data_IF_917068594444
#
_entry.id   IF_917068594444
#
_cell.length_a   1.000
_cell.length_b   1.000
_cell.length_c   1.000
_cell.angle_alpha   90.00
_cell.angle_beta   90.00
_cell.angle_gamma   90.00
#
_symmetry.space_group_name_H-M   'P 1'
#
loop_
_entity.id
_entity.type
_entity.pdbx_description
1 polymer ?
#
# COMPACT_ATOMS: atom_id res chain seq x y z
N UNK A 1 9.04 -16.71 23.14
CA UNK A 1 9.86 -15.29 21.90
C UNK A 1 8.60 -14.25 21.57
N UNK A 2 9.20 -13.03 21.65
CA UNK A 2 8.73 -11.37 21.88
C UNK A 2 8.31 -11.32 20.13
N UNK A 3 6.95 -11.63 19.91
CA UNK A 3 6.55 -11.63 18.53
C UNK A 3 7.01 -9.66 17.89
N UNK A 4 7.03 -9.13 16.72
CA UNK A 4 6.56 -8.00 16.40
C UNK A 4 5.53 -7.07 17.03
N UNK A 5 4.28 -8.04 17.21
CA UNK A 5 2.96 -7.21 17.94
C UNK A 5 3.37 -6.91 19.31
N UNK A 6 3.61 -7.98 19.87
CA UNK A 6 4.05 -8.27 21.21
C UNK A 6 5.17 -6.82 21.68
N UNK A 7 6.27 -6.48 20.56
CA UNK A 7 7.00 -5.75 20.96
C UNK A 7 6.56 -4.04 20.48
N UNK A 8 5.27 -4.37 19.91
CA UNK A 8 4.51 -2.91 19.89
C UNK A 8 3.99 -2.88 20.44
N UNK A 9 3.00 -3.75 21.31
CA UNK A 9 2.39 -3.76 22.73
C UNK A 9 3.51 -3.20 24.15
N UNK A 10 4.28 -3.56 23.86
CA UNK A 10 5.14 -3.22 25.01
C UNK A 10 6.12 -1.97 24.64
N UNK A 11 5.95 -1.56 23.36
CA UNK A 11 6.38 0.11 23.47
C UNK A 11 5.33 0.92 23.46
N UNK A 12 3.87 0.48 23.57
CA UNK A 12 2.65 1.25 23.87
C UNK A 12 2.62 1.36 25.38
N UNK A 13 2.85 0.41 25.96
CA UNK A 13 2.78 0.08 27.52
C UNK A 13 3.86 0.65 28.36
N UNK A 14 4.97 0.78 27.80
CA UNK A 14 6.20 1.19 28.55
C UNK A 14 6.49 2.56 27.80
N UNK A 15 6.49 2.86 27.05
CA UNK A 15 6.72 4.27 26.35
C UNK A 15 5.91 5.74 26.65
N UNK A 16 6.45 6.59 26.65
CA UNK A 16 5.96 8.00 26.58
C UNK A 16 4.50 8.06 26.77
N UNK A 17 3.93 8.92 27.33
CA UNK A 17 2.25 9.61 27.96
C UNK A 17 1.58 8.26 27.56
N UNK A 18 0.28 8.37 28.18
CA UNK A 18 -0.80 7.79 28.40
C UNK A 18 -1.60 7.18 26.71
N UNK A 19 -2.26 5.70 27.33
CA UNK A 19 -2.73 5.32 25.91
C UNK A 19 -3.11 5.69 24.57
N UNK A 20 -4.52 6.57 25.81
CA UNK A 20 -5.41 7.03 24.64
C UNK A 20 -4.97 8.69 24.00
N UNK A 21 -3.66 9.32 24.25
CA UNK A 21 -3.09 9.73 23.87
C UNK A 21 -1.89 9.52 22.16
N UNK A 22 -2.05 8.58 22.10
CA UNK A 22 -0.96 7.80 21.19
C UNK A 22 -2.28 7.50 20.23
N UNK A 23 -1.04 7.71 18.66
CA UNK A 23 -1.88 7.29 17.60
C UNK A 23 -0.98 6.29 16.99
N UNK A 24 -1.47 4.88 16.54
CA UNK A 24 -0.47 4.27 16.00
C UNK A 24 -1.25 3.78 14.61
N UNK A 25 0.35 4.53 13.50
CA UNK A 25 0.10 4.20 12.27
C UNK A 25 0.61 2.68 12.04
N UNK A 26 -0.38 1.53 11.28
CA UNK A 26 0.06 0.07 10.90
C UNK A 26 -0.27 0.16 9.38
N UNK A 27 0.33 -1.03 8.48
CA UNK A 27 0.41 -1.03 7.69
C UNK A 27 -1.09 -1.66 6.99
N UNK A 28 -1.97 -2.24 7.84
CA UNK A 28 -3.20 -3.01 7.94
C UNK A 28 -4.02 -2.77 9.01
N UNK A 29 -5.28 -2.84 8.86
CA UNK A 29 -6.55 -2.95 9.77
C UNK A 29 -6.58 -4.49 10.39
N UNK A 30 -5.62 -5.50 10.15
CA UNK A 30 -5.78 -6.50 11.23
C UNK A 30 -4.96 -6.68 12.41
N UNK A 31 -3.64 -6.03 12.05
CA UNK A 31 -2.58 -5.66 12.91
C UNK A 31 -3.24 -5.19 14.20
N UNK A 32 -4.27 -4.44 14.02
CA UNK A 32 -4.78 -3.72 14.86
C UNK A 32 -5.36 -4.97 16.27
N UNK A 33 -6.53 -5.78 15.28
CA UNK A 33 -7.09 -6.82 16.18
C UNK A 33 -6.11 -7.88 17.16
N UNK A 34 -5.18 -7.73 16.24
CA UNK A 34 -3.98 -8.57 17.07
C UNK A 34 -3.48 -8.13 18.80
N UNK A 35 -2.91 -6.92 18.12
CA UNK A 35 -2.56 -5.55 18.93
C UNK A 35 -3.26 -5.39 20.01
N UNK A 36 -4.52 -5.11 19.74
CA UNK A 36 -5.74 -4.81 21.19
C UNK A 36 -5.24 -6.34 21.49
N UNK A 37 -5.35 -7.30 21.39
CA UNK A 37 -5.28 -8.50 22.31
C UNK A 37 -4.00 -8.33 23.04
N UNK A 38 -2.80 -8.42 22.23
CA UNK A 38 -1.32 -7.87 23.12
C UNK A 38 -1.02 -7.50 24.00
N UNK A 39 -2.11 -6.13 23.87
CA UNK A 39 -2.44 -5.00 24.93
C UNK A 39 -3.15 -5.47 26.33
N UNK A 40 -4.22 -6.50 26.05
CA UNK A 40 -4.97 -7.00 27.17
C UNK A 40 -4.10 -7.63 28.20
N UNK A 41 -3.43 -7.94 28.07
CA UNK A 41 -2.12 -9.28 28.58
C UNK A 41 -1.58 -7.81 29.61
N UNK A 42 -0.99 -6.71 29.34
CA UNK A 42 -0.46 -5.48 30.22
C UNK A 42 -1.56 -4.37 30.52
N UNK A 43 -2.84 -4.73 30.35
CA UNK A 43 -3.52 -3.74 30.96
C UNK A 43 -4.31 -4.35 32.42
N UNK A 44 -3.71 -3.83 33.32
CA UNK A 44 -4.54 -4.37 34.78
C UNK A 44 -6.33 -3.98 35.17
N UNK A 45 -6.20 -2.46 34.58
CA UNK A 45 -7.71 -2.16 35.46
C UNK A 45 -8.31 -1.46 33.70
N UNK A 46 -9.43 -1.11 33.41
CA UNK A 46 -10.09 -0.02 32.31
C UNK A 46 -9.60 0.86 31.92
N UNK A 47 -8.87 0.96 30.95
CA UNK A 47 -8.25 2.03 29.98
C UNK A 47 -9.00 2.16 28.86
N UNK A 48 -8.69 3.59 28.37
CA UNK A 48 -8.68 3.65 26.78
C UNK A 48 -7.71 3.88 26.21
N UNK A 49 -7.97 2.89 25.03
CA UNK A 49 -6.71 2.59 24.20
C UNK A 49 -6.13 3.34 23.39
N UNK A 50 -4.98 3.48 22.35
CA UNK A 50 -4.86 4.30 21.15
C UNK A 50 -5.73 4.78 20.57
N UNK A 51 -5.79 5.35 19.58
CA UNK A 51 -5.90 5.90 18.14
C UNK A 51 -5.15 4.85 16.61
N UNK A 52 -6.23 3.82 16.44
CA UNK A 52 -5.30 2.37 15.55
C UNK A 52 -5.78 3.22 14.26
N UNK A 53 -5.03 3.36 13.71
CA UNK A 53 -5.24 3.81 12.10
C UNK A 53 -4.20 2.96 11.23
N UNK A 54 -4.72 2.76 9.55
CA UNK A 54 -3.82 2.47 8.60
C UNK A 54 -3.43 3.75 8.17
N UNK A 55 -2.17 3.53 7.34
CA UNK A 55 -1.30 5.07 6.24
C UNK A 55 -2.47 5.71 5.73
N UNK A 56 -3.17 4.49 5.16
CA UNK A 56 -4.43 5.60 3.96
C UNK A 56 -5.46 6.10 4.80
N UNK A 57 -5.82 5.26 5.88
CA UNK A 57 -7.09 6.04 6.71
C UNK A 57 -5.79 7.67 6.93
N UNK A 58 -5.20 7.34 7.62
CA UNK A 58 -4.94 8.62 8.25
C UNK A 58 -4.40 9.72 7.31
N UNK A 59 -4.16 9.50 5.80
CA UNK A 59 -3.88 10.76 5.27
C UNK A 59 -5.13 10.69 4.60
N UNK A 60 -6.19 10.23 4.55
CA UNK A 60 -7.22 10.25 3.93
C UNK A 60 -8.15 11.43 4.69
N UNK A 61 -8.36 10.59 6.70
CA UNK A 61 -8.88 11.63 7.32
C UNK A 61 -7.83 13.17 7.38
N UNK A 62 -6.72 13.16 7.64
CA UNK A 62 -5.80 14.09 7.75
C UNK A 62 -6.02 15.06 6.66
N UNK A 63 -6.22 14.91 5.61
CA UNK A 63 -6.45 15.43 4.57
C UNK A 63 -7.85 16.06 4.33
N UNK A 64 -8.79 15.58 5.07
CA UNK A 64 -10.28 15.70 5.14
C UNK A 64 -10.54 15.12 3.12
N UNK A 65 -10.57 14.26 2.77
CA UNK A 65 -10.98 13.87 1.73
C UNK A 65 -11.34 12.68 1.77
N UNK A 66 -12.60 11.79 0.98
CA UNK A 66 -12.92 10.84 1.02
C UNK A 66 -12.49 10.35 -0.18
N UNK A 67 -11.79 8.83 -0.02
CA UNK A 67 -11.03 7.73 -0.93
C UNK A 67 -12.06 7.31 -1.56
N UNK A 68 -12.37 8.02 -2.84
CA UNK A 68 -13.40 6.80 -3.31
C UNK A 68 -12.90 5.68 -4.03
N UNK A 69 -14.26 4.58 -4.32
CA UNK A 69 -13.97 3.48 -4.85
C UNK A 69 -13.40 3.52 -6.55
N UNK A 70 -12.98 2.52 -6.78
CA UNK A 70 -12.43 2.06 -8.29
C UNK A 70 -13.50 2.55 -9.33
N UNK A 71 -14.63 2.18 -9.24
CA UNK A 71 -15.73 1.90 -10.68
C UNK A 71 -16.06 3.39 -10.50
N UNK A 72 -16.14 3.62 -9.20
CA UNK A 72 -16.67 5.48 -9.38
C UNK A 72 -15.59 6.71 -9.48
N UNK A 73 -14.78 6.02 -9.72
CA UNK A 73 -13.56 7.17 -9.93
C UNK A 73 -13.15 7.02 -11.79
N UNK A 74 -13.85 5.40 -12.39
CA UNK A 74 -13.11 5.34 -13.43
C UNK A 74 -14.04 6.14 -14.38
N UNK A 75 -15.66 6.06 -13.78
CA UNK A 75 -16.92 6.52 -14.62
C UNK A 75 -16.65 8.31 -14.48
N UNK A 76 -16.13 8.87 -13.27
CA UNK A 76 -15.74 10.61 -13.33
C UNK A 76 -14.53 10.77 -14.48
N UNK A 77 -13.53 9.84 -14.26
CA UNK A 77 -11.99 10.25 -15.21
C UNK A 77 -12.54 10.20 -16.69
N UNK A 78 -13.78 8.66 -16.98
CA UNK A 78 -14.13 8.60 -18.33
C UNK A 78 -15.26 10.05 -18.66
N UNK A 79 -15.46 10.68 -17.90
CA UNK A 79 -16.23 12.08 -18.17
C UNK A 79 -15.16 13.22 -18.16
N UNK A 80 -14.73 13.58 -17.35
CA UNK A 80 -13.34 14.29 -17.37
C UNK A 80 -12.66 14.15 -18.95
N UNK A 81 -12.45 12.65 -19.23
CA UNK A 81 -11.59 12.77 -20.58
C UNK A 81 -12.38 13.28 -21.68
N UNK A 82 -13.38 12.68 -21.91
CA UNK A 82 -14.31 13.00 -23.08
C UNK A 82 -14.85 14.57 -22.75
N UNK A 83 -14.89 15.43 -21.82
CA UNK A 83 -15.29 16.38 -21.79
C UNK A 83 -13.47 17.24 -22.56
N UNK A 84 -12.91 16.78 -22.15
CA UNK A 84 -11.34 17.36 -22.95
C UNK A 84 -10.93 17.11 -23.98
N UNK A 85 -11.71 15.65 -24.20
CA UNK A 85 -11.63 15.45 -26.08
C UNK A 85 -12.75 16.19 -27.09
N UNK A 86 -13.70 16.43 -26.20
CA UNK A 86 -14.74 17.29 -26.76
C UNK A 86 -14.02 18.71 -27.11
N UNK A 87 -13.62 18.98 -26.37
CA UNK A 87 -12.66 20.30 -26.46
C UNK A 87 -11.34 20.36 -27.49
N UNK A 88 -11.03 19.35 -27.38
CA UNK A 88 -9.56 19.11 -27.94
C UNK A 88 -9.31 18.80 -29.64
N UNK A 89 -10.95 17.52 -29.92
CA UNK A 89 -10.72 17.37 -31.33
C UNK A 89 -12.11 17.71 -31.91
N UNK A 90 -12.05 17.71 -33.40
CA UNK A 90 -13.20 17.58 -33.88
C UNK A 90 -14.15 16.71 -33.87
N UNK A 91 -15.68 17.40 -34.16
CA UNK A 91 -17.06 16.51 -33.27
C UNK A 91 -17.75 16.12 -33.87
N UNK A 92 -17.41 14.67 -33.46
CA UNK A 92 -18.01 12.74 -33.65
C UNK A 92 -16.59 11.84 -33.45
N UNK A 93 -15.80 12.69 -32.65
CA UNK A 93 -14.91 11.34 -32.11
C UNK A 93 -15.43 11.36 -30.56
N UNK A 94 -16.02 10.48 -29.92
CA UNK A 94 -16.43 10.04 -28.81
C UNK A 94 -16.07 8.70 -28.76
N UNK A 95 -15.89 7.98 -27.66
CA UNK A 95 -15.59 6.68 -27.26
C UNK A 95 -16.80 6.38 -26.17
N UNK A 96 -17.37 4.94 -25.99
CA UNK A 96 -17.82 4.34 -25.27
C UNK A 96 -17.41 4.40 -23.91
N UNK A 97 -18.11 4.63 -23.09
CA UNK A 97 -17.65 4.09 -21.68
C UNK A 97 -16.81 2.52 -21.75
N UNK A 98 -17.61 1.24 -22.20
CA UNK A 98 -17.29 -0.04 -22.58
C UNK A 98 -15.96 0.15 -22.54
N UNK A 99 -15.29 0.96 -23.68
CA UNK A 99 -14.34 0.87 -24.58
C UNK A 99 -13.15 1.51 -23.68
N UNK A 100 -13.35 2.28 -23.02
CA UNK A 100 -12.51 2.96 -22.00
C UNK A 100 -11.85 2.35 -20.39
N UNK A 101 -13.27 1.46 -20.47
CA UNK A 101 -13.26 0.81 -19.34
C UNK A 101 -11.99 -0.24 -19.28
N UNK A 102 -11.78 -1.29 -20.36
CA UNK A 102 -10.46 -1.52 -20.66
C UNK A 102 -9.23 -1.57 -20.43
N UNK A 103 -8.95 0.22 -20.86
CA UNK A 103 -7.53 0.54 -20.57
C UNK A 103 -7.68 1.56 -19.34
N UNK A 104 -9.02 2.43 -19.01
CA UNK A 104 -9.27 3.59 -18.20
C UNK A 104 -8.40 3.43 -16.80
N UNK A 105 -8.36 1.77 -16.08
CA UNK A 105 -7.78 1.26 -15.37
C UNK A 105 -6.46 1.49 -14.99
N UNK A 106 -5.56 1.52 -16.27
CA UNK A 106 -4.34 1.34 -16.30
C UNK A 106 -4.29 3.40 -16.15
N UNK A 107 -4.69 4.08 -16.67
CA UNK A 107 -4.54 5.22 -16.52
C UNK A 107 -4.78 5.95 -15.50
N UNK A 108 -5.92 5.19 -14.08
CA UNK A 108 -6.01 5.70 -13.41
C UNK A 108 -4.82 5.23 -12.52
N UNK A 109 -4.16 4.25 -12.54
CA UNK A 109 -3.13 3.58 -12.01
C UNK A 109 -2.22 4.58 -11.95
N UNK A 110 -1.85 4.91 -13.10
CA UNK A 110 -0.32 5.85 -13.23
C UNK A 110 -0.42 7.10 -12.84
N UNK A 111 -2.18 7.70 -12.83
CA UNK A 111 -2.51 9.29 -12.32
C UNK A 111 -1.93 8.84 -10.99
N UNK A 112 -2.34 7.49 -10.37
CA UNK A 112 -1.61 7.22 -8.79
C UNK A 112 -0.31 7.27 -8.50
N UNK A 113 0.15 6.97 -9.27
CA UNK A 113 1.48 6.72 -9.46
C UNK A 113 2.50 7.98 -9.44
N UNK A 114 1.92 8.75 -10.12
CA UNK A 114 2.74 10.08 -10.36
C UNK A 114 2.08 10.85 -8.96
N UNK A 115 1.18 10.60 -8.34
CA UNK A 115 1.00 11.06 -7.16
C UNK A 115 1.78 10.65 -5.99
N UNK A 116 1.89 9.27 -5.58
CA UNK A 116 2.39 8.66 -4.80
C UNK A 116 4.03 9.22 -4.63
N UNK A 117 4.26 9.23 -5.82
CA UNK A 117 5.60 9.46 -6.16
C UNK A 117 6.09 11.29 -5.78
N UNK A 118 4.79 11.81 -5.68
CA UNK A 118 5.41 13.45 -6.10
C UNK A 118 5.56 13.77 -6.78
N UNK A 119 5.74 13.29 -7.85
CA UNK A 119 6.32 13.63 -9.62
C UNK A 119 5.81 14.61 -9.83
N UNK A 120 6.34 15.95 -10.71
CA UNK A 120 5.35 16.91 -11.52
C UNK A 120 4.49 16.01 -12.42
N UNK A 121 3.23 16.09 -12.60
CA UNK A 121 2.77 15.27 -13.84
C UNK A 121 2.75 15.88 -14.68
N UNK A 122 3.09 17.66 -14.93
CA UNK A 122 3.37 18.22 -16.19
C UNK A 122 4.70 17.64 -17.08
N UNK A 123 6.02 17.37 -15.99
CA UNK A 123 7.01 16.74 -16.80
C UNK A 123 6.91 15.26 -17.03
N UNK A 124 6.20 14.78 -16.08
CA UNK A 124 5.73 13.46 -16.69
C UNK A 124 4.81 13.22 -17.95
N UNK A 125 3.86 13.75 -18.27
CA UNK A 125 2.91 13.01 -19.32
C UNK A 125 3.81 14.01 -20.24
N UNK A 126 4.32 15.33 -20.02
CA UNK A 126 4.95 16.30 -21.10
C UNK A 126 6.25 15.65 -22.15
N UNK A 127 6.89 14.26 -21.21
CA UNK A 127 8.20 13.88 -21.84
C UNK A 127 7.76 12.82 -22.38
N UNK A 128 5.98 12.22 -21.62
CA UNK A 128 5.44 10.86 -22.76
C UNK A 128 5.37 11.34 -24.01
N UNK A 129 4.88 12.94 -24.30
CA UNK A 129 3.96 13.11 -25.55
C UNK A 129 5.10 13.47 -26.27
N UNK A 130 6.53 14.07 -25.90
CA UNK A 130 7.60 14.32 -26.62
C UNK A 130 8.24 12.96 -26.80
N UNK A 131 8.25 11.95 -26.12
CA UNK A 131 8.68 10.76 -26.90
C UNK A 131 8.12 10.11 -27.81
N UNK A 132 6.33 10.45 -27.78
CA UNK A 132 5.45 10.02 -28.95
C UNK A 132 5.47 10.88 -29.82
N UNK A 133 5.63 12.23 -29.57
CA UNK A 133 6.32 13.28 -31.09
C UNK A 133 7.81 12.84 -31.75
N UNK A 134 8.51 12.32 -30.90
CA UNK A 134 9.66 11.81 -31.21
C UNK A 134 9.71 10.21 -32.64
N UNK A 135 9.28 9.51 -31.95
CA UNK A 135 8.39 8.08 -32.72
C UNK A 135 8.03 8.47 -34.10
N UNK A 136 7.10 9.83 -33.96
CA UNK A 136 6.50 10.64 -35.34
C UNK A 136 7.26 10.76 -35.92
N UNK A 137 8.53 11.56 -35.31
CA UNK A 137 8.87 12.22 -36.79
C UNK A 137 10.38 11.16 -37.59
N UNK A 138 10.18 9.75 -36.93
CA UNK A 138 11.39 8.81 -38.12
C UNK A 138 10.13 8.68 -38.94
N UNK A 139 8.89 9.19 -39.20
CA UNK A 139 7.90 8.69 -40.32
C UNK A 139 8.17 9.01 -41.58
N UNK A 140 8.35 8.04 -42.59
CA UNK A 140 8.11 8.88 -43.84
C UNK A 140 6.36 9.47 -44.35
N UNK A 141 7.14 10.28 -44.96
CA UNK A 141 5.39 10.98 -45.87
C UNK A 141 4.10 9.78 -45.83
N UNK A 142 3.76 9.17 -45.33
CA UNK A 142 2.25 8.31 -45.71
C UNK A 142 2.35 6.67 -44.76
N UNK A 143 3.61 6.67 -43.99
CA UNK A 143 3.82 5.74 -43.08
C UNK A 143 2.62 5.70 -41.62
N UNK A 144 2.28 6.76 -41.28
CA UNK A 144 1.15 7.23 -40.46
C UNK A 144 -0.44 6.91 -40.26
N UNK A 145 -0.17 5.45 -39.50
CA UNK A 145 -1.42 4.93 -39.17
C UNK A 145 -2.86 5.44 -38.96
N UNK A 146 -3.45 5.29 -39.03
CA UNK A 146 -5.06 5.97 -37.81
C UNK A 146 -5.13 5.15 -36.70
N UNK A 147 -4.40 4.23 -36.17
CA UNK A 147 -3.96 3.83 -35.10
C UNK A 147 -3.11 4.85 -34.07
N UNK A 148 -1.96 4.80 -35.11
CA UNK A 148 -0.95 5.89 -34.69
C UNK A 148 -1.44 7.48 -34.33
N UNK A 149 -2.06 7.57 -35.15
CA UNK A 149 -3.02 9.39 -34.70
C UNK A 149 -3.55 9.52 -33.43
N UNK A 150 -4.62 8.00 -33.25
CA UNK A 150 -5.36 7.67 -31.95
C UNK A 150 -5.05 7.88 -31.06
N UNK A 151 -3.32 7.28 -31.19
CA UNK A 151 -2.91 7.18 -29.82
C UNK A 151 -1.75 8.30 -29.41
N UNK A 152 -1.70 8.93 -30.73
CA UNK A 152 -0.97 10.48 -30.87
C UNK A 152 -1.74 11.71 -29.70
N UNK A 153 -3.37 11.33 -30.17
CA UNK A 153 -4.53 12.49 -29.92
C UNK A 153 -4.59 11.81 -28.74
N UNK A 154 -4.71 10.14 -28.12
CA UNK A 154 -4.89 10.38 -26.53
C UNK A 154 -4.10 10.78 -25.94
N UNK A 155 -2.16 10.39 -26.23
CA UNK A 155 -1.04 10.80 -25.34
C UNK A 155 -1.43 12.51 -25.15
N UNK A 156 -1.31 13.51 -26.29
CA UNK A 156 -2.18 14.53 -26.38
C UNK A 156 -2.85 15.28 -24.96
N UNK A 157 -3.86 14.54 -25.09
CA UNK A 157 -5.22 14.99 -23.75
C UNK A 157 -4.71 14.53 -22.23
N UNK A 158 -3.94 13.57 -22.30
CA UNK A 158 -3.32 13.15 -21.19
C UNK A 158 -3.46 14.33 -19.64
N UNK A 159 -2.46 15.74 -20.46
CA UNK A 159 -2.21 16.54 -19.60
C UNK A 159 -3.59 17.06 -18.99
N UNK A 160 -4.22 17.72 -19.42
CA UNK A 160 -5.52 18.30 -19.62
C UNK A 160 -6.40 17.37 -18.74
N UNK A 161 -6.48 16.05 -19.09
CA UNK A 161 -7.32 15.42 -18.10
C UNK A 161 -7.30 15.08 -16.95
N UNK A 162 -6.03 14.89 -16.52
CA UNK A 162 -5.05 14.89 -15.24
C UNK A 162 -5.50 16.02 -14.41
N UNK A 163 -5.20 17.00 -15.01
CA UNK A 163 -5.66 18.55 -14.46
C UNK A 163 -7.12 18.13 -14.14
N UNK A 164 -7.86 18.25 -15.13
CA UNK A 164 -9.38 18.42 -14.60
C UNK A 164 -9.80 17.45 -13.92
N UNK A 165 -9.26 16.06 -14.00
CA UNK A 165 -9.62 15.09 -13.28
C UNK A 165 -9.78 15.09 -11.69
N UNK A 166 -8.20 15.68 -11.54
CA UNK A 166 -7.71 16.02 -9.99
C UNK A 166 -8.20 16.99 -9.32
N UNK A 167 -8.88 18.27 -10.44
CA UNK A 167 -9.07 18.88 -10.10
C UNK A 167 -10.96 19.47 -9.44
N UNK A 168 -11.14 18.45 -10.21
CA UNK A 168 -13.07 18.00 -10.10
C UNK A 168 -12.85 17.32 -8.93
N UNK A 169 -11.76 16.45 -8.92
CA UNK A 169 -12.21 15.69 -7.05
C UNK A 169 -11.95 16.04 -6.07
N UNK A 170 -10.88 16.95 -6.29
CA UNK A 170 -10.53 18.07 -4.98
C UNK A 170 -11.66 19.40 -4.37
N UNK A 171 -12.42 19.52 -5.44
CA UNK A 171 -13.42 20.95 -5.53
C UNK A 171 -14.67 19.73 -4.70
N UNK A 172 -14.86 18.53 -5.10
CA UNK A 172 -15.76 17.71 -4.19
C UNK A 172 -15.71 17.04 -3.00
N UNK A 173 -14.43 17.42 -2.72
CA UNK A 173 -13.66 17.02 -1.41
C UNK A 173 -13.31 15.05 -1.69
N UNK A 174 -13.42 14.90 -2.45
CA UNK A 174 -12.79 13.61 -2.95
C UNK A 174 -11.20 13.43 -3.77
N UNK A 175 -10.82 12.05 -3.24
CA UNK A 175 -9.73 11.61 -3.80
C UNK A 175 -9.50 10.06 -4.49
N UNK A 176 -8.94 9.97 -5.11
CA UNK A 176 -7.93 8.20 -5.47
C UNK A 176 -7.07 8.12 -4.12
N UNK A 177 -6.56 7.17 -3.97
CA UNK A 177 -5.80 7.31 -2.92
C UNK A 177 -4.42 8.20 -2.75
N UNK A 178 -3.82 7.78 -4.68
CA UNK A 178 -2.72 8.71 -5.03
C UNK A 178 -3.07 10.33 -4.64
N UNK A 179 -3.93 10.84 -4.98
CA UNK A 179 -4.15 12.34 -4.82
C UNK A 179 -4.30 12.51 -3.22
N UNK A 180 -4.99 11.84 -2.48
CA UNK A 180 -4.46 11.77 -1.07
C UNK A 180 -3.60 12.30 -0.82
N UNK A 181 -2.74 11.29 -0.98
CA UNK A 181 -1.19 11.46 -0.50
C UNK A 181 -1.01 12.40 -1.15
N UNK A 182 -0.97 13.15 -1.91
CA UNK A 182 -0.21 13.94 -2.40
C UNK A 182 -0.66 15.05 -1.88
N UNK A 183 -2.19 15.16 -1.48
CA UNK A 183 -2.68 16.41 -1.40
C UNK A 183 -2.43 16.64 0.14
N UNK A 184 -2.45 15.55 1.26
CA UNK A 184 -1.74 15.61 2.07
C UNK A 184 -0.40 16.27 2.72
N UNK A 185 0.66 15.27 1.63
CA UNK A 185 1.74 16.24 1.52
C UNK A 185 2.37 16.83 1.42
N UNK A 186 1.58 17.71 0.30
CA UNK A 186 1.88 19.20 0.28
C UNK A 186 1.14 20.40 1.35
N UNK A 187 -0.08 19.75 2.10
CA UNK A 187 -0.57 20.50 3.27
C UNK A 187 -0.01 19.89 4.49
N UNK A 188 1.39 20.09 4.90
CA UNK A 188 1.60 19.39 5.83
C UNK A 188 0.85 20.14 7.24
N UNK A 189 0.44 21.25 7.57
CA UNK A 189 -0.28 22.10 8.53
C UNK A 189 -1.67 21.07 8.43
N UNK A 190 -1.89 20.17 7.72
CA UNK A 190 -3.60 19.51 7.82
C UNK A 190 -2.76 18.45 8.65
N UNK A 191 -1.96 17.84 9.03
CA UNK A 191 -1.32 16.97 9.84
C UNK A 191 -1.37 17.40 11.07
N UNK A 192 -1.20 18.44 11.58
CA UNK A 192 -1.09 19.15 13.00
C UNK A 192 -1.86 19.56 13.40
N UNK A 193 -3.19 20.37 12.69
CA UNK A 193 -4.45 20.55 12.78
C UNK A 193 -5.69 18.71 12.48
N UNK A 194 -5.06 17.67 12.38
CA UNK A 194 -5.62 16.54 12.53
C UNK A 194 -5.19 16.02 13.94
N UNK A 195 -3.87 15.57 14.52
CA UNK A 195 -3.32 14.98 15.76
C UNK A 195 -3.66 15.69 16.78
N UNK A 196 -3.88 17.30 16.50
CA UNK A 196 -4.38 18.38 17.80
C UNK A 196 -6.24 18.35 17.99
N UNK A 197 -6.71 17.96 16.85
CA UNK A 197 -8.26 17.79 16.83
C UNK A 197 -8.19 16.56 17.50
N UNK A 198 -7.51 15.45 17.50
CA UNK A 198 -8.02 14.12 18.24
C UNK A 198 -7.25 14.29 19.00
N UNK A 199 -6.43 14.88 19.90
CA UNK A 199 -5.51 15.10 21.69
C UNK A 199 -4.25 14.00 21.28
N UNK A 200 -4.05 13.99 19.80
CA UNK A 200 -2.66 12.98 20.13
C UNK A 200 -1.45 13.91 20.33
N UNK A 201 -1.24 13.22 21.24
CA UNK A 201 0.58 13.63 21.41
C UNK A 201 1.94 12.69 21.31
N UNK A 202 1.98 11.66 21.19
CA UNK A 202 2.30 10.81 20.67
C UNK A 202 1.98 9.94 19.63
N UNK A 203 2.66 9.28 18.36
CA UNK A 203 2.81 9.01 17.08
C UNK A 203 3.78 7.69 17.39
N UNK A 204 3.10 6.37 17.14
CA UNK A 204 3.86 5.29 16.62
C UNK A 204 3.70 4.78 15.60
N UNK A 205 4.84 4.66 14.97
CA UNK A 205 4.73 3.81 13.07
C UNK A 205 5.52 2.51 13.41
N UNK A 206 4.54 1.57 12.78
CA UNK A 206 5.25 0.21 13.09
C UNK A 206 5.06 -0.36 12.34
N UNK A 207 5.87 -1.27 11.62
CA UNK A 207 5.40 -2.41 10.02
C UNK A 207 5.66 -1.92 8.85
N UNK A 208 5.67 -0.59 8.61
CA UNK A 208 5.50 0.55 7.23
C UNK A 208 7.07 -0.40 6.69
N UNK A 209 6.91 -0.33 5.47
CA UNK A 209 8.67 -1.20 4.79
C UNK A 209 8.49 -0.19 3.67
N UNK A 210 8.10 -0.54 2.42
CA UNK A 210 7.93 0.04 1.14
C UNK A 210 7.09 1.13 1.18
N UNK A 211 7.37 2.55 1.19
CA UNK A 211 7.11 3.56 1.49
C UNK A 211 7.52 4.56 0.04
N UNK A 212 6.42 5.02 -0.33
CA UNK A 212 6.52 5.97 -1.17
C UNK A 212 6.88 7.48 -1.27
N UNK A 213 7.30 8.37 -1.92
CA UNK A 213 7.63 9.90 -1.95
C UNK A 213 6.80 10.55 -0.60
N UNK A 214 5.28 10.37 -1.22
CA UNK A 214 4.36 11.13 -0.13
C UNK A 214 4.13 10.31 0.93
N UNK A 215 3.80 9.29 1.23
CA UNK A 215 4.55 8.94 2.70
C UNK A 215 5.58 8.62 3.30
N UNK A 216 6.57 9.24 2.60
CA UNK A 216 7.67 9.16 3.70
C UNK A 216 7.64 10.80 3.92
N UNK A 217 7.19 11.95 2.96
CA UNK A 217 6.87 13.21 3.37
C UNK A 217 5.90 13.37 4.43
N UNK A 218 4.98 12.78 4.25
CA UNK A 218 3.75 12.64 5.41
C UNK A 218 4.18 12.29 7.00
N UNK A 219 5.34 11.21 6.85
CA UNK A 219 5.73 10.73 7.74
C UNK A 219 7.22 11.78 8.32
N UNK A 220 7.47 12.83 7.88
CA UNK A 220 8.40 13.38 8.23
C UNK A 220 7.58 14.56 8.45
N UNK A 221 6.81 14.80 8.20
CA UNK A 221 5.38 16.33 8.62
C UNK A 221 5.01 15.80 10.13
N UNK A 222 4.58 14.35 10.23
CA UNK A 222 4.09 13.91 11.67
C UNK A 222 5.27 14.28 12.96
N UNK A 223 6.55 13.90 12.16
CA UNK A 223 7.52 13.96 13.24
C UNK A 223 8.23 15.27 13.74
N UNK A 224 7.80 16.37 12.82
CA UNK A 224 8.56 17.52 13.25
C UNK A 224 6.97 18.42 13.98
N UNK A 225 5.84 17.66 14.09
CA UNK A 225 5.04 18.60 14.81
C UNK A 225 4.20 17.58 16.29
N UNK A 226 4.49 16.44 16.16
CA UNK A 226 4.48 15.42 17.27
C UNK A 226 5.74 14.11 17.66
N UNK A 227 5.92 13.92 19.01
CA UNK A 227 6.91 12.80 19.08
C UNK A 227 6.74 11.61 18.49
N UNK A 228 6.99 11.22 17.97
CA UNK A 228 6.98 10.33 17.08
C UNK A 228 8.43 9.14 17.48
N UNK A 229 7.51 7.83 17.27
CA UNK A 229 8.47 6.47 17.55
C UNK A 229 8.53 5.62 16.15
N UNK A 230 9.12 5.14 15.70
CA UNK A 230 9.07 3.82 14.64
C UNK A 230 9.91 2.70 14.55
N UNK A 231 8.81 1.82 14.72
CA UNK A 231 9.51 0.24 15.08
C UNK A 231 9.26 -0.38 13.45
N UNK A 232 10.49 -1.12 13.10
CA UNK A 232 10.58 -1.73 11.83
C UNK A 232 10.40 -3.19 12.45
N UNK A 233 9.78 -4.13 11.51
CA UNK A 233 9.60 -5.34 11.41
C UNK A 233 11.38 -6.01 10.42
N UNK A 234 12.19 -6.62 11.14
CA UNK A 234 13.39 -6.54 10.33
C UNK A 234 13.98 -8.15 10.72
N UNK A 235 14.52 -8.80 10.28
CA UNK A 235 15.43 -10.17 10.35
C UNK A 235 16.68 -9.69 9.61
N UNK A 236 18.03 -10.06 10.38
CA UNK A 236 19.18 -9.40 10.42
C UNK A 236 19.79 -10.65 9.00
N UNK A 237 19.28 -11.46 9.26
CA UNK A 237 19.82 -12.24 7.55
C UNK A 237 19.18 -11.11 6.36
N UNK A 238 18.06 -10.90 5.76
CA UNK A 238 16.91 -9.97 4.79
C UNK A 238 17.75 -8.87 5.05
N UNK A 239 17.86 -8.14 6.07
CA UNK A 239 18.92 -6.91 5.95
C UNK A 239 20.06 -6.59 5.27
N UNK A 240 20.72 -7.53 5.86
CA UNK A 240 22.40 -7.34 5.61
C UNK A 240 22.95 -8.19 4.31
N UNK A 241 21.92 -9.23 4.14
CA UNK A 241 22.20 -9.23 2.67
C UNK A 241 22.05 -7.97 1.49
N UNK A 242 22.86 -7.72 0.63
CA UNK A 242 22.24 -6.65 -0.08
C UNK A 242 21.83 -7.20 -1.40
N UNK A 243 21.94 -8.33 -1.62
CA UNK A 243 21.53 -8.96 -2.91
C UNK A 243 19.59 -9.66 -2.12
N UNK A 244 19.36 -9.64 -1.10
CA UNK A 244 18.23 -10.16 -0.66
C UNK A 244 17.01 -9.12 -0.66
N UNK A 245 16.28 -9.26 -1.91
CA UNK A 245 15.13 -8.42 -2.03
C UNK A 245 14.30 -8.08 -0.59
N UNK A 246 13.84 -8.76 0.31
CA UNK A 246 13.29 -8.66 1.20
C UNK A 246 13.72 -7.61 2.47
N UNK A 247 14.95 -7.54 2.24
CA UNK A 247 15.96 -6.28 3.04
C UNK A 247 16.14 -4.99 1.98
N UNK A 248 15.51 -4.72 0.92
CA UNK A 248 15.51 -3.71 0.26
C UNK A 248 15.08 -2.47 0.37
N UNK A 249 13.87 -2.21 0.64
CA UNK A 249 13.12 -1.09 0.81
C UNK A 249 13.92 -0.59 2.37
N UNK A 250 13.95 -1.50 3.22
CA UNK A 250 14.84 -1.41 5.06
C UNK A 250 15.67 -0.94 4.65
N UNK A 251 17.17 -1.30 3.75
CA UNK A 251 18.64 -0.84 3.61
C UNK A 251 17.97 0.76 2.82
N UNK A 252 17.44 0.82 2.41
CA UNK A 252 16.90 2.44 1.65
C UNK A 252 16.77 3.92 2.71
N UNK A 253 15.97 3.06 4.05
CA UNK A 253 15.44 3.52 5.15
C UNK A 253 16.57 4.59 6.20
N UNK A 254 17.65 3.58 6.14
CA UNK A 254 19.07 3.82 6.80
C UNK A 254 19.36 4.91 6.74
N UNK A 255 19.53 5.94 5.51
CA UNK A 255 19.80 7.10 5.62
C UNK A 255 18.61 8.02 5.60
N UNK A 256 17.59 7.96 5.95
CA UNK A 256 16.64 8.98 6.25
C UNK A 256 16.70 9.23 7.47
N UNK A 257 17.46 10.12 8.17
CA UNK A 257 17.40 10.34 9.67
C UNK A 257 16.37 11.57 9.89
N UNK A 258 16.45 12.13 8.80
CA UNK A 258 15.23 13.43 8.16
C UNK A 258 13.76 13.19 8.80
N UNK A 259 13.38 11.63 7.81
CA UNK A 259 12.03 11.18 8.45
C UNK A 259 11.89 10.61 9.84
N UNK A 260 13.24 9.68 9.83
CA UNK A 260 12.57 8.52 10.84
C UNK A 260 14.09 9.06 12.31
N UNK A 261 14.63 10.17 12.51
CA UNK A 261 15.47 10.83 13.23
C UNK A 261 16.22 9.31 14.03
N UNK A 262 16.34 8.62 14.95
CA UNK A 262 17.22 7.73 15.79
C UNK A 262 16.71 6.49 15.52
N UNK A 263 15.28 6.96 14.90
CA UNK A 263 14.74 5.07 14.77
C UNK A 263 14.71 4.39 13.15
N UNK A 264 15.79 5.04 12.67
CA UNK A 264 16.07 4.30 11.14
C UNK A 264 16.74 2.87 11.71
N UNK A 265 15.89 2.23 10.52
CA UNK A 265 16.18 0.55 11.00
C UNK A 265 17.37 0.34 11.01
N UNK A 266 17.86 -0.69 12.25
CA UNK A 266 18.74 -1.74 12.30
C UNK A 266 18.93 -3.00 12.86
N UNK A 267 19.72 -3.65 12.78
CA UNK A 267 20.15 -4.82 13.44
C UNK A 267 21.26 -4.97 14.14
N UNK A 268 21.78 -4.22 14.67
CA UNK A 268 22.71 -4.31 15.41
C UNK A 268 22.75 -4.98 16.76
N UNK A 269 23.09 -6.21 17.09
CA UNK A 269 22.64 -7.37 18.33
C UNK A 269 21.80 -7.75 18.37
N UNK A 270 21.20 -7.85 17.21
CA UNK A 270 19.98 -8.67 16.86
C UNK A 270 20.16 -9.99 16.20
N UNK A 271 19.87 -10.89 16.69
CA UNK A 271 20.26 -12.29 15.90
C UNK A 271 18.90 -12.61 15.05
N UNK A 272 19.20 -13.48 13.91
CA UNK A 272 18.36 -13.70 12.89
C UNK A 272 17.46 -14.70 13.54
N UNK A 273 16.31 -14.36 13.72
CA UNK A 273 15.13 -15.56 13.72
C UNK A 273 15.35 -16.50 13.11
N UNK A 274 15.49 -16.08 11.56
CA UNK A 274 15.31 -17.18 10.38
C UNK A 274 16.72 -17.82 10.59
N UNK A 275 18.00 -17.51 11.29
CA UNK A 275 18.97 -18.39 11.18
C UNK A 275 18.86 -19.15 12.84
N UNK A 276 18.24 -18.95 13.36
CA UNK A 276 18.11 -19.45 14.70
C UNK A 276 17.07 -20.39 15.06
N UNK A 277 15.84 -20.28 14.55
CA UNK A 277 14.76 -21.12 14.48
C UNK A 277 15.21 -22.28 14.03
N UNK A 278 15.00 -23.12 14.56
CA UNK A 278 14.83 -24.91 13.84
C UNK A 278 13.50 -25.26 12.82
N UNK A 279 14.07 -25.16 11.62
CA UNK A 279 13.19 -25.43 10.86
C UNK A 279 13.29 -27.22 10.58
N UNK A 280 11.99 -27.33 10.21
CA UNK A 280 12.14 -29.10 9.39
C UNK A 280 10.94 -29.05 8.33
N UNK A 281 12.26 -28.92 7.17
CA UNK A 281 11.66 -28.89 5.75
C UNK A 281 11.48 -30.08 4.93
N UNK A 282 10.08 -30.15 4.53
CA UNK A 282 9.44 -31.70 3.97
C UNK A 282 8.90 -31.14 2.57
N UNK A 283 9.94 -31.70 1.40
CA UNK A 283 9.27 -31.25 0.25
C UNK A 283 8.81 -32.61 -0.54
N UNK A 284 7.80 -32.26 -0.68
CA UNK A 284 6.78 -32.93 -1.16
C UNK A 284 6.86 -32.73 -3.03
N UNK A 285 6.84 -33.79 -3.87
CA UNK A 285 6.72 -34.00 -5.24
C UNK A 285 5.10 -33.66 -5.47
N UNK A 286 4.79 -33.56 -6.19
CA UNK A 286 3.05 -33.63 -6.95
C UNK A 286 2.61 -33.11 -8.05
N UNK A 287 2.20 -33.63 -9.28
CA UNK A 287 2.11 -33.44 -10.29
C UNK A 287 0.76 -32.46 -10.74
N UNK A 288 0.93 -31.30 -10.98
CA UNK A 288 -0.27 -30.39 -11.69
C UNK A 288 -1.04 -29.92 -10.29
N UNK A 289 -1.81 -28.78 -10.45
CA UNK A 289 -2.10 -27.95 -9.10
C UNK A 289 -3.04 -28.66 -8.70
N UNK A 290 -4.24 -30.17 -9.51
CA UNK A 290 -4.78 -30.64 -8.28
C UNK A 290 -3.96 -31.55 -7.29
N UNK A 291 -2.84 -32.10 -7.72
CA UNK A 291 -2.06 -32.91 -6.89
C UNK A 291 -1.46 -32.35 -5.83
N UNK A 292 -0.95 -30.80 -6.00
CA UNK A 292 -0.51 -29.59 -5.28
C UNK A 292 -1.83 -29.02 -4.15
N UNK A 293 -2.83 -29.34 -4.47
CA UNK A 293 -3.83 -29.08 -3.47
C UNK A 293 -4.50 -30.45 -2.27
N UNK A 294 -4.10 -31.55 -3.02
CA UNK A 294 -4.04 -33.13 -2.65
C UNK A 294 -3.02 -32.95 -1.79
N UNK A 295 -2.24 -32.61 -1.73
CA UNK A 295 -0.79 -32.60 -1.15
C UNK A 295 -0.70 -31.66 0.54
N UNK A 296 -1.39 -30.34 -0.09
CA UNK A 296 -1.76 -29.65 0.82
C UNK A 296 -3.03 -30.39 2.27
N UNK A 297 -3.96 -30.53 1.37
CA UNK A 297 -5.10 -31.53 2.76
C UNK A 297 -4.27 -32.24 3.27
N UNK A 298 -3.11 -33.33 2.81
CA UNK A 298 -2.56 -34.61 3.20
C UNK A 298 -1.70 -33.63 4.46
N UNK A 299 -1.14 -32.54 4.27
CA UNK A 299 -0.60 -31.96 5.36
C UNK A 299 -1.36 -31.19 6.62
N UNK A 300 -2.18 -30.93 5.90
CA UNK A 300 -3.19 -29.95 6.82
C UNK A 300 -3.96 -31.11 7.97
N UNK A 301 -4.18 -32.35 7.50
CA UNK A 301 -4.30 -33.74 8.09
C UNK A 301 -3.68 -34.25 9.22
N UNK A 302 -2.34 -34.01 8.36
CA UNK A 302 -1.11 -34.34 9.51
C UNK A 302 -0.69 -33.49 10.63
N UNK A 303 -1.12 -32.34 10.77
CA UNK A 303 -0.54 -30.87 11.13
C UNK A 303 -1.73 -30.82 12.62
N UNK A 304 -2.72 -31.35 12.31
CA UNK A 304 -3.86 -31.48 13.21
C UNK A 304 -3.95 -32.63 13.80
N UNK A 305 -3.83 -33.85 13.37
CA UNK A 305 -3.19 -35.28 13.88
C UNK A 305 -2.52 -34.97 15.09
N UNK A 306 -1.40 -34.35 14.94
CA UNK A 306 -0.53 -33.70 15.61
C UNK A 306 -0.91 -32.60 16.75
N UNK A 307 -2.07 -31.88 16.63
CA UNK A 307 -2.32 -31.27 17.66
C UNK A 307 -2.18 -30.23 17.19
N UNK A 308 -1.50 -29.54 16.16
CA UNK A 308 -1.28 -27.88 16.09
C UNK A 308 -2.56 -27.31 15.21
N UNK A 309 -2.90 -26.29 16.53
CA UNK A 309 -4.46 -25.46 16.10
C UNK A 309 -4.06 -24.98 14.58
N UNK A 310 -5.32 -24.58 14.08
CA UNK A 310 -5.32 -24.01 12.56
C UNK A 310 -5.08 -22.40 12.96
N UNK A 311 -5.08 -21.76 13.39
CA UNK A 311 -4.91 -20.77 13.98
C UNK A 311 -3.43 -20.63 13.46
N UNK A 312 -2.30 -21.45 14.20
CA UNK A 312 -0.90 -21.39 14.19
C UNK A 312 -0.80 -22.06 12.44
N UNK A 313 -1.16 -22.47 11.36
CA UNK A 313 -1.13 -22.38 10.22
C UNK A 313 -1.25 -21.22 9.38
N UNK A 314 -0.41 -21.39 8.15
CA UNK A 314 -0.50 -20.26 6.87
C UNK A 314 -0.06 -21.79 5.92
N UNK A 315 -1.40 -21.58 4.77
CA UNK A 315 -1.24 -21.86 3.73
C UNK A 315 -0.67 -21.17 1.89
N UNK A 316 0.35 -20.58 2.00
CA UNK A 316 0.95 -19.48 1.19
C UNK A 316 1.18 -20.26 -0.24
N UNK A 317 0.62 -19.58 -1.20
CA UNK A 317 -0.06 -20.08 -2.56
C UNK A 317 1.22 -19.44 -2.91
N UNK A 318 2.08 -19.91 -4.04
CA UNK A 318 2.91 -18.68 -5.30
C UNK A 318 1.80 -18.59 -6.43
N UNK A 319 0.74 -18.68 -6.70
CA UNK A 319 -0.12 -18.61 -8.34
C UNK A 319 -1.40 -18.76 -7.67
N UNK A 320 -2.20 -16.92 -7.50
CA UNK A 320 -3.65 -17.50 -7.47
C UNK A 320 -4.67 -18.65 -8.20
N UNK A 321 -4.29 -18.99 -9.06
CA UNK A 321 -4.91 -20.10 -9.19
C UNK A 321 -4.87 -21.31 -8.88
N UNK A 322 -3.97 -21.65 -7.61
CA UNK A 322 -4.14 -22.45 -6.49
C UNK A 322 -5.03 -22.93 -5.80
N UNK A 323 -5.76 -21.53 -5.51
CA UNK A 323 -6.78 -21.59 -4.56
C UNK A 323 -7.85 -22.06 -4.50
N UNK A 324 -9.27 -21.96 -5.62
CA UNK A 324 -10.00 -22.85 -5.82
C UNK A 324 -9.81 -24.38 -5.76
N UNK A 325 -8.49 -24.75 -6.23
CA UNK A 325 -8.71 -25.98 -6.21
C UNK A 325 -8.34 -26.54 -4.47
N UNK A 326 -7.54 -25.63 -3.68
CA UNK A 326 -7.05 -25.84 -2.31
C UNK A 326 -8.07 -25.96 -1.58
N UNK A 327 -9.27 -24.96 -2.06
CA UNK A 327 -10.39 -24.94 -0.76
C UNK A 327 -11.12 -25.80 -1.12
N UNK A 328 -11.27 -26.35 -2.62
CA UNK A 328 -12.13 -27.54 -2.93
C UNK A 328 -11.66 -28.99 -1.77
N UNK A 329 -10.13 -28.80 -1.94
CA UNK A 329 -9.61 -30.37 -1.14
C UNK A 329 -9.56 -29.78 0.76
N UNK A 330 -9.67 -28.95 0.85
CA UNK A 330 -9.57 -28.65 2.28
C UNK A 330 -10.54 -29.71 3.09
N UNK A 331 -9.73 -30.48 4.37
CA UNK A 331 -10.00 -31.03 5.04
C UNK A 331 -11.03 -30.73 6.24
N UNK A 332 -12.10 -31.01 6.53
CA UNK A 332 -13.88 -30.70 6.87
C UNK A 332 -13.15 -29.71 8.23
N UNK A 333 -12.13 -30.42 8.86
CA UNK A 333 -11.80 -29.42 10.03
C UNK A 333 -11.71 -28.49 9.82
N UNK A 334 -11.46 -27.59 8.71
CA UNK A 334 -11.21 -26.53 8.41
C UNK A 334 -12.32 -25.31 7.55
N UNK A 335 -13.04 -25.95 8.14
CA UNK A 335 -14.71 -25.33 7.16
C UNK A 335 -14.45 -23.59 6.91
N UNK A 336 -13.22 -23.16 8.17
CA UNK A 336 -13.37 -21.38 8.01
C UNK A 336 -11.60 -21.07 8.04
N UNK A 337 -11.99 -20.48 7.00
CA UNK A 337 -10.73 -19.86 6.27
C UNK A 337 -10.56 -18.94 5.75
N UNK A 338 -9.61 -17.59 6.27
CA UNK A 338 -9.12 -16.94 6.35
C UNK A 338 -8.31 -16.60 5.54
N UNK A 339 -8.92 -15.64 3.99
CA UNK A 339 -8.28 -15.12 2.28
C UNK A 339 -7.57 -13.95 2.60
N UNK A 340 -6.31 -13.85 1.95
CA UNK A 340 -6.04 -12.31 2.13
C UNK A 340 -5.19 -12.07 0.69
#
# INVERSE_FOLDING_TARGET
MATFISRIALELINGPGILHEKLVLLPNQRTELFLREALKEHISDTALLPMFTTVDQFIAQAANLVVVEPLALMVRLFDCYERTRAQALAQGTSEGLGSFLNWGQTLLSDFGEIDRYLLNPAHVLGDLYNVQKLAEWDLEPGEETALMRRYSDFIALLPATYENFTSYLLEDGEAYSGLAARHLASHPESTAAYLSKNGVKHVLIAGLNALNTAELSIIQSIREVCPTRTLWDIDSHYFNDPLHEAGHFLRGHVQRQKTFGKDVPATKGVASEWKTISKHIHPVGASQYTGQAKAVAVALEDLRKSGIAPKDIAVILADESLLNPVLSFLPEAYDKVNIT
#
